data_IF_711810937701
#
_entry.id   IF_711810937701
#
_cell.length_a   1.000
_cell.length_b   1.000
_cell.length_c   1.000
_cell.angle_alpha   90.00
_cell.angle_beta   90.00
_cell.angle_gamma   90.00
#
_symmetry.space_group_name_H-M   'P 1'
#
loop_
_entity.id
_entity.type
_entity.pdbx_description
1 polymer ?
#
# COMPACT_ATOMS: atom_id res chain seq x y z
N UNK A 1 -22.89 -68.10 -17.11
CA UNK A 1 -21.61 -67.96 -16.89
C UNK A 1 -21.80 -66.63 -16.39
N UNK A 2 -22.01 -66.14 -14.70
CA UNK A 2 -22.02 -65.20 -14.49
C UNK A 2 -20.21 -64.55 -14.20
N UNK A 3 -19.36 -63.39 -14.88
CA UNK A 3 -18.25 -63.36 -14.68
C UNK A 3 -18.59 -62.29 -13.78
N UNK A 4 -18.84 -62.43 -12.78
CA UNK A 4 -19.05 -61.69 -11.70
C UNK A 4 -17.72 -60.44 -11.41
N UNK A 5 -18.45 -59.17 -12.60
CA UNK A 5 -17.29 -58.25 -12.44
C UNK A 5 -16.52 -58.03 -11.28
N UNK A 6 -15.49 -57.61 -10.91
CA UNK A 6 -14.95 -57.33 -9.65
C UNK A 6 -14.15 -56.83 -10.28
N UNK A 7 -13.28 -55.21 -9.70
CA UNK A 7 -12.37 -54.38 -10.07
C UNK A 7 -11.23 -54.20 -8.65
N UNK A 8 -10.14 -54.65 -9.46
CA UNK A 8 -9.13 -55.09 -8.72
C UNK A 8 -8.27 -53.03 -8.60
N UNK A 9 -8.11 -52.37 -7.64
CA UNK A 9 -7.55 -51.49 -7.17
C UNK A 9 -6.34 -51.19 -6.64
N UNK A 10 -5.18 -51.26 -6.45
CA UNK A 10 -3.86 -51.56 -5.33
C UNK A 10 -4.32 -52.49 -4.84
N UNK A 11 -4.71 -52.39 -3.97
CA UNK A 11 -4.86 -54.05 -2.75
C UNK A 11 -5.73 -53.97 -2.43
N UNK A 12 -7.38 -53.19 -3.09
CA UNK A 12 -8.70 -53.31 -2.71
C UNK A 12 -9.32 -53.98 -3.79
N UNK A 13 -10.23 -54.91 -3.76
CA UNK A 13 -11.40 -55.35 -4.68
C UNK A 13 -12.51 -54.84 -4.44
N UNK A 14 -13.27 -53.91 -5.31
CA UNK A 14 -14.76 -53.72 -5.34
C UNK A 14 -15.56 -54.51 -6.32
N UNK A 15 -16.86 -54.39 -5.81
CA UNK A 15 -17.64 -55.15 -6.42
C UNK A 15 -18.30 -54.48 -7.81
N UNK A 16 -19.03 -54.73 -8.86
CA UNK A 16 -19.64 -54.36 -10.19
C UNK A 16 -20.72 -53.11 -9.01
N UNK A 17 -20.75 -51.91 -9.13
CA UNK A 17 -21.18 -50.44 -9.23
C UNK A 17 -21.04 -49.83 -7.98
N UNK A 18 -19.73 -50.35 -7.58
CA UNK A 18 -19.35 -49.94 -6.01
C UNK A 18 -18.26 -48.77 -6.59
N UNK A 19 -18.93 -47.30 -6.02
CA UNK A 19 -18.08 -46.24 -5.75
C UNK A 19 -16.93 -46.24 -4.43
N UNK A 20 -15.85 -46.08 -4.78
CA UNK A 20 -14.64 -45.83 -3.88
C UNK A 20 -13.72 -44.76 -4.29
N UNK A 21 -13.16 -44.16 -3.20
CA UNK A 21 -12.19 -42.91 -3.20
C UNK A 21 -10.93 -43.19 -3.02
N UNK A 22 -10.15 -43.25 -4.34
CA UNK A 22 -8.60 -43.89 -4.69
C UNK A 22 -7.47 -42.66 -4.17
N UNK A 23 -7.62 -41.61 -3.61
CA UNK A 23 -7.28 -40.26 -2.83
C UNK A 23 -8.20 -39.52 -2.41
N UNK A 24 -7.37 -38.40 -1.87
CA UNK A 24 -8.46 -37.33 -1.56
C UNK A 24 -9.35 -36.27 -2.91
N UNK A 25 -8.30 -36.73 -4.10
CA UNK A 25 -9.19 -35.94 -5.95
C UNK A 25 -9.80 -37.24 -6.26
N UNK A 26 -10.02 -38.51 -6.15
CA UNK A 26 -10.11 -38.81 -7.64
C UNK A 26 -10.96 -40.12 -6.96
N UNK A 27 -12.43 -40.18 -7.24
CA UNK A 27 -13.56 -40.98 -7.25
C UNK A 27 -13.47 -41.68 -8.42
N UNK A 28 -13.71 -43.32 -8.09
CA UNK A 28 -14.21 -43.97 -8.88
C UNK A 28 -15.07 -44.83 -8.58
N UNK A 29 -15.58 -45.61 -9.96
CA UNK A 29 -16.86 -46.28 -9.55
C UNK A 29 -15.87 -47.95 -11.04
N UNK A 30 -16.67 -49.21 -9.76
CA UNK A 30 -16.15 -50.37 -10.90
C UNK A 30 -17.31 -50.65 -11.62
N UNK A 31 -17.07 -50.76 -12.98
CA UNK A 31 -18.18 -51.03 -13.81
C UNK A 31 -17.63 -52.13 -14.41
N UNK A 32 -18.33 -53.66 -14.50
CA UNK A 32 -18.18 -54.88 -14.32
C UNK A 32 -16.47 -55.22 -13.90
N UNK A 33 -15.96 -54.90 -14.82
CA UNK A 33 -13.99 -55.37 -14.65
C UNK A 33 -13.27 -54.02 -14.67
N UNK A 34 -14.18 -52.66 -15.14
CA UNK A 34 -13.25 -51.33 -15.19
C UNK A 34 -13.28 -50.43 -14.09
N UNK A 35 -12.40 -49.92 -13.62
CA UNK A 35 -12.13 -49.08 -13.21
C UNK A 35 -12.86 -47.65 -13.61
N UNK A 36 -13.07 -47.04 -13.48
CA UNK A 36 -13.76 -45.72 -13.99
C UNK A 36 -13.78 -44.63 -12.92
N UNK A 37 -12.65 -43.75 -13.46
CA UNK A 37 -12.15 -42.70 -12.30
C UNK A 37 -12.26 -41.61 -12.93
N UNK A 38 -12.72 -40.57 -12.27
CA UNK A 38 -12.77 -38.80 -12.34
C UNK A 38 -11.90 -38.67 -11.00
N UNK A 39 -10.95 -37.55 -11.66
CA UNK A 39 -10.47 -36.97 -11.05
C UNK A 39 -10.32 -35.42 -10.97
N UNK A 40 -10.57 -34.94 -10.01
CA UNK A 40 -10.74 -33.68 -9.28
C UNK A 40 -9.70 -32.46 -9.77
N UNK A 41 -10.08 -31.81 -10.31
CA UNK A 41 -9.13 -29.96 -10.98
C UNK A 41 -9.42 -29.41 -10.39
N UNK A 42 -8.14 -29.06 -9.04
CA UNK A 42 -8.33 -27.51 -9.27
C UNK A 42 -8.27 -26.34 -9.37
N UNK A 43 -9.05 -25.53 -9.37
CA UNK A 43 -9.14 -24.38 -9.67
C UNK A 43 -7.54 -23.61 -9.45
N UNK A 44 -8.11 -23.04 -10.48
CA UNK A 44 -6.45 -21.94 -10.78
C UNK A 44 -6.37 -20.87 -9.27
N UNK A 45 -5.26 -20.68 -8.18
CA UNK A 45 -5.33 -19.91 -7.49
C UNK A 45 -4.37 -18.61 -8.20
N UNK A 46 -4.46 -17.63 -7.69
CA UNK A 46 -4.16 -16.21 -7.57
C UNK A 46 -2.95 -15.77 -6.89
N UNK A 47 -3.17 -16.06 -5.52
CA UNK A 47 -2.05 -15.99 -4.33
C UNK A 47 -0.86 -16.97 -4.55
N UNK A 48 0.19 -16.45 -3.43
CA UNK A 48 1.64 -16.95 -4.35
C UNK A 48 1.09 -18.28 -3.56
N UNK A 49 2.50 -19.38 -3.70
CA UNK A 49 2.28 -20.69 -3.06
C UNK A 49 2.49 -21.02 -1.80
N UNK A 50 2.87 -19.83 -0.82
CA UNK A 50 3.32 -19.54 0.70
C UNK A 50 1.94 -19.32 1.46
N UNK A 51 0.91 -19.22 0.43
CA UNK A 51 -0.74 -18.41 1.49
C UNK A 51 -1.41 -19.56 0.76
N UNK A 52 -1.41 -20.75 0.46
CA UNK A 52 -1.75 -21.55 -0.26
C UNK A 52 -1.82 -22.85 1.07
N UNK A 53 -2.88 -22.89 0.96
CA UNK A 53 -2.85 -24.24 2.65
C UNK A 53 -4.62 -25.05 1.88
N UNK A 54 -4.01 -26.41 2.06
CA UNK A 54 -4.13 -27.33 1.60
C UNK A 54 -4.84 -28.78 3.26
N UNK A 55 -6.39 -27.96 3.09
CA UNK A 55 -6.48 -29.03 4.84
C UNK A 55 -6.69 -30.35 4.94
N UNK A 56 -6.40 -30.67 6.09
CA UNK A 56 -5.97 -32.42 5.99
C UNK A 56 -7.40 -33.61 5.65
N UNK A 57 -7.22 -34.16 4.44
CA UNK A 57 -8.35 -34.69 3.71
C UNK A 57 -8.64 -34.41 2.25
N UNK A 58 -8.82 -33.05 2.00
CA UNK A 58 -8.94 -32.43 1.36
C UNK A 58 -7.92 -32.02 0.21
N UNK A 59 -8.49 -32.34 -1.52
CA UNK A 59 -8.08 -32.44 -2.71
C UNK A 59 -7.02 -31.61 -3.05
N UNK A 60 -7.87 -29.89 -2.51
CA UNK A 60 -7.43 -28.79 -3.03
C UNK A 60 -6.94 -27.24 -2.24
N UNK A 61 -5.68 -27.10 -2.89
CA UNK A 61 -5.53 -25.96 -1.93
C UNK A 61 -6.47 -24.65 -1.92
N UNK A 62 -6.31 -23.85 -1.34
CA UNK A 62 -7.21 -22.85 -0.80
C UNK A 62 -6.25 -21.87 -0.39
N UNK A 63 -6.43 -20.23 -0.70
CA UNK A 63 -5.75 -18.81 -0.64
C UNK A 63 -6.18 -18.65 0.99
N UNK A 64 -5.44 -18.99 1.69
CA UNK A 64 -5.45 -18.00 3.07
C UNK A 64 -5.37 -16.75 2.63
N UNK A 65 -5.69 -16.32 3.45
CA UNK A 65 -5.62 -14.59 3.95
C UNK A 65 -4.59 -14.34 4.75
N UNK A 66 -3.29 -14.61 4.68
CA UNK A 66 -2.36 -14.47 5.52
C UNK A 66 -2.66 -13.17 5.74
N UNK A 67 -2.47 -12.79 7.11
CA UNK A 67 -2.60 -11.04 7.49
C UNK A 67 -1.18 -10.61 7.53
N UNK A 68 0.07 -11.19 6.92
CA UNK A 68 1.52 -10.44 6.31
C UNK A 68 1.07 -9.23 5.48
N UNK A 69 -0.11 -9.35 4.49
CA UNK A 69 -0.20 -7.45 4.32
C UNK A 69 -1.03 -6.63 5.50
N UNK A 70 0.25 -6.32 6.24
CA UNK A 70 0.08 -5.06 7.11
C UNK A 70 -0.02 -4.31 5.50
N UNK A 71 -1.65 -4.18 5.23
CA UNK A 71 -1.87 -2.66 4.72
C UNK A 71 -2.17 -1.53 5.23
N UNK A 72 -1.88 -1.24 6.72
CA UNK A 72 -2.08 -0.31 7.73
C UNK A 72 -0.60 0.04 8.07
N UNK A 73 0.16 1.65 7.87
CA UNK A 73 0.73 2.08 8.58
C UNK A 73 0.53 2.67 10.01
N UNK A 74 1.25 2.32 11.14
CA UNK A 74 1.26 3.27 12.47
C UNK A 74 2.28 4.30 12.67
N UNK A 75 1.93 5.42 12.12
CA UNK A 75 2.43 6.67 12.93
C UNK A 75 1.94 7.78 13.31
N UNK A 76 3.23 7.93 14.76
CA UNK A 76 2.73 8.34 15.91
C UNK A 76 1.09 8.01 16.62
N UNK A 77 0.99 7.20 16.74
CA UNK A 77 -0.37 6.64 17.19
C UNK A 77 -1.42 6.41 16.69
N UNK A 78 -1.12 6.80 15.60
CA UNK A 78 -2.37 7.28 14.13
C UNK A 78 -2.44 6.28 13.79
N UNK A 79 -3.05 5.31 12.92
CA UNK A 79 -3.04 4.28 11.45
C UNK A 79 -3.78 4.96 10.47
N UNK A 80 -2.91 4.54 9.34
CA UNK A 80 -3.10 4.86 7.98
C UNK A 80 -2.90 3.86 6.93
N UNK A 81 -3.95 3.63 6.04
CA UNK A 81 -4.34 2.69 5.11
C UNK A 81 -2.91 2.98 4.34
N UNK A 82 -2.98 1.81 3.48
CA UNK A 82 -1.78 1.65 1.63
C UNK A 82 -2.75 2.53 0.82
N UNK A 83 -1.86 3.31 0.49
CA UNK A 83 -2.26 4.51 -0.81
C UNK A 83 -2.31 5.53 0.27
N UNK A 84 -2.11 5.97 2.06
CA UNK A 84 -2.71 7.23 2.24
C UNK A 84 -1.14 7.85 2.38
N UNK A 85 -1.35 9.37 2.36
CA UNK A 85 -0.57 10.42 2.26
C UNK A 85 -1.24 11.17 3.29
N UNK A 86 0.77 12.25 4.10
CA UNK A 86 0.38 12.62 4.99
C UNK A 86 1.37 13.59 4.97
N UNK A 87 1.13 14.92 5.35
CA UNK A 87 2.50 15.93 6.18
C UNK A 87 2.76 15.32 7.41
N UNK A 88 4.50 15.49 7.67
CA UNK A 88 5.04 14.93 8.19
C UNK A 88 5.63 16.04 9.44
N UNK A 89 6.36 17.17 8.45
CA UNK A 89 5.94 18.12 8.50
C UNK A 89 5.90 19.62 7.60
N UNK A 90 6.18 20.49 7.73
CA UNK A 90 6.34 21.10 6.33
C UNK A 90 6.93 21.01 5.18
N UNK A 91 8.33 20.48 5.40
CA UNK A 91 9.26 20.24 4.44
C UNK A 91 9.19 18.43 4.22
N UNK A 92 8.42 17.78 5.05
CA UNK A 92 8.66 16.30 4.45
C UNK A 92 6.69 15.62 4.25
N UNK A 93 6.33 15.32 3.66
CA UNK A 93 5.87 14.34 2.95
C UNK A 93 5.88 12.59 2.90
N UNK A 94 4.88 12.15 3.90
CA UNK A 94 4.65 10.89 4.01
C UNK A 94 3.56 9.91 3.10
N UNK A 95 4.06 8.89 2.75
CA UNK A 95 3.03 7.86 2.45
C UNK A 95 3.43 6.45 3.00
N UNK A 96 2.02 6.46 3.16
CA UNK A 96 1.91 4.71 3.69
C UNK A 96 1.99 3.65 2.05
N UNK A 97 2.83 2.62 2.46
CA UNK A 97 2.72 1.69 1.27
C UNK A 97 3.19 0.26 1.82
N UNK A 98 2.31 -0.76 1.40
CA UNK A 98 1.88 -2.31 2.40
C UNK A 98 2.85 -1.91 3.54
N UNK A 99 2.06 -1.29 4.58
CA UNK A 99 2.59 -1.54 5.68
C UNK A 99 4.11 -0.70 5.86
N UNK A 100 4.52 -0.24 4.70
CA UNK A 100 5.68 0.58 4.96
C UNK A 100 5.46 2.42 4.71
N UNK A 101 6.19 2.77 5.71
CA UNK A 101 6.22 4.39 5.46
C UNK A 101 7.00 4.68 5.05
N UNK A 102 6.93 5.39 3.87
CA UNK A 102 7.95 5.97 2.92
C UNK A 102 7.73 7.58 3.13
N UNK A 103 8.69 8.82 3.63
CA UNK A 103 8.76 10.21 3.55
C UNK A 103 10.19 10.88 2.68
N UNK A 104 9.36 11.61 1.90
CA UNK A 104 10.24 12.19 1.22
C UNK A 104 10.20 13.69 1.46
N UNK A 105 11.47 14.48 1.36
CA UNK A 105 11.33 15.78 1.87
C UNK A 105 11.64 16.58 0.54
N UNK A 106 10.33 17.37 0.36
CA UNK A 106 9.80 18.79 -0.51
C UNK A 106 11.00 19.21 -1.25
N UNK A 107 11.17 19.62 -2.44
CA UNK A 107 12.26 20.16 -3.62
C UNK A 107 11.82 21.36 -3.53
N UNK A 108 12.64 22.18 -2.62
CA UNK A 108 12.63 23.77 -3.38
C UNK A 108 13.51 24.10 -4.57
N UNK A 109 12.88 25.36 -5.31
CA UNK A 109 13.52 25.80 -6.75
C UNK A 109 14.73 26.36 -5.83
N UNK A 110 15.96 25.86 -6.77
CA UNK A 110 17.43 25.72 -6.44
C UNK A 110 18.12 27.26 -7.46
N UNK A 111 18.42 28.42 -6.60
CA UNK A 111 18.63 29.70 -7.14
C UNK A 111 17.26 30.76 -7.73
N UNK A 112 16.59 30.90 -7.05
CA UNK A 112 15.06 31.95 -6.94
C UNK A 112 15.76 33.15 -6.38
N UNK A 113 16.11 34.08 -7.64
CA UNK A 113 16.43 35.55 -7.71
C UNK A 113 14.81 36.17 -7.70
N UNK A 114 14.21 36.97 -6.81
CA UNK A 114 12.84 37.75 -6.89
C UNK A 114 13.81 39.15 -7.72
N UNK A 115 12.07 39.50 -8.54
CA UNK A 115 12.20 40.90 -9.17
C UNK A 115 12.56 41.69 -8.08
N UNK A 116 13.01 42.92 -8.49
CA UNK A 116 12.79 44.46 -7.81
C UNK A 116 11.72 44.40 -7.28
N UNK A 117 12.08 45.11 -6.11
CA UNK A 117 10.40 45.36 -4.91
C UNK A 117 10.17 44.15 -4.44
N UNK A 118 10.90 42.57 -4.52
CA UNK A 118 10.44 41.40 -3.74
C UNK A 118 11.61 41.22 -2.89
N UNK A 119 11.24 40.79 -1.86
CA UNK A 119 12.43 39.80 -1.41
C UNK A 119 12.11 38.09 -1.19
N UNK A 120 13.15 37.62 -1.08
CA UNK A 120 13.32 36.12 -0.72
C UNK A 120 12.81 35.82 0.88
N UNK A 121 11.78 35.24 1.19
CA UNK A 121 10.98 35.51 2.65
C UNK A 121 10.01 33.90 2.24
N UNK A 122 10.69 33.35 3.85
CA UNK A 122 9.91 31.95 4.09
C UNK A 122 8.66 32.37 5.29
N UNK A 123 7.71 31.86 4.63
CA UNK A 123 6.40 32.36 5.11
C UNK A 123 6.19 31.02 6.53
N UNK A 124 5.15 31.46 6.99
CA UNK A 124 5.00 30.71 8.12
C UNK A 124 4.00 29.60 7.98
N UNK A 125 4.79 28.52 8.11
CA UNK A 125 3.78 27.06 7.55
C UNK A 125 4.72 26.59 6.03
N UNK A 126 5.61 27.52 5.54
CA UNK A 126 6.38 26.52 4.42
C UNK A 126 7.37 26.15 4.63
N UNK A 127 8.03 25.42 3.92
CA UNK A 127 9.24 24.55 3.50
C UNK A 127 9.93 25.97 2.86
N UNK A 128 9.49 26.04 1.57
CA UNK A 128 10.69 26.84 0.49
C UNK A 128 10.93 28.21 0.93
N UNK A 129 11.48 28.89 0.08
CA UNK A 129 11.49 30.39 0.46
C UNK A 129 10.22 31.09 -0.98
N UNK A 130 9.50 31.79 -0.98
CA UNK A 130 9.29 32.79 -2.12
C UNK A 130 9.19 34.02 -1.82
N UNK A 131 9.14 34.47 -3.00
CA UNK A 131 9.09 35.89 -3.09
C UNK A 131 7.91 36.75 -2.42
N UNK A 132 7.69 37.39 -1.71
CA UNK A 132 7.06 38.32 -1.25
C UNK A 132 7.30 39.50 -1.56
N UNK A 133 6.48 40.79 -1.70
CA UNK A 133 6.70 42.38 -1.86
C UNK A 133 7.26 42.65 -0.79
N UNK A 134 8.16 43.74 -1.11
CA UNK A 134 8.57 44.45 0.44
C UNK A 134 7.50 45.47 0.46
N UNK A 135 6.86 45.26 1.69
CA UNK A 135 6.21 46.31 2.32
C UNK A 135 6.70 46.88 2.60
N UNK A 136 7.03 48.68 2.09
CA UNK A 136 7.17 49.44 2.82
C UNK A 136 6.30 50.05 4.20
N UNK A 137 6.99 49.50 4.62
CA UNK A 137 6.00 50.36 6.17
C UNK A 137 6.43 51.46 6.48
N UNK A 138 5.39 52.43 6.20
CA UNK A 138 5.57 53.67 6.84
C UNK A 138 5.25 53.31 8.29
N UNK A 139 6.57 53.02 9.23
CA UNK A 139 6.13 53.48 10.38
C UNK A 139 6.38 54.85 10.88
N UNK A 140 5.67 55.28 11.68
CA UNK A 140 5.93 56.66 11.79
C UNK A 140 7.26 56.67 13.44
N UNK A 141 7.91 57.41 12.83
CA UNK A 141 9.54 57.80 13.36
C UNK A 141 8.75 58.74 14.51
N UNK A 142 8.13 58.15 16.17
CA UNK A 142 8.39 58.87 16.88
C UNK A 142 8.49 60.03 17.08
N UNK A 143 8.37 61.47 16.94
CA UNK A 143 8.82 62.51 17.10
C UNK A 143 8.22 63.35 18.43
N UNK A 144 9.22 63.52 19.10
CA UNK A 144 10.05 64.24 20.16
C UNK A 144 9.75 65.46 20.20
N UNK A 145 9.17 66.58 19.97
CA UNK A 145 8.48 68.00 20.09
C UNK A 145 9.63 68.59 18.79
N UNK A 146 8.01 68.97 18.22
CA UNK A 146 8.42 70.62 17.26
C UNK A 146 8.89 70.92 16.34
N UNK A 147 7.52 70.34 15.27
CA UNK A 147 8.05 71.17 13.47
C UNK A 147 8.41 70.34 12.58
N UNK A 148 7.94 70.52 11.67
CA UNK A 148 7.93 70.39 10.27
C UNK A 148 8.27 68.86 10.16
N UNK A 149 7.62 68.31 9.15
CA UNK A 149 7.48 66.96 8.46
C UNK A 149 9.06 67.19 7.23
N UNK A 150 10.15 66.48 7.63
CA UNK A 150 10.90 66.17 6.75
C UNK A 150 11.11 64.54 6.44
N UNK A 151 10.76 64.24 5.37
CA UNK A 151 10.63 62.81 4.77
C UNK A 151 12.16 62.48 4.52
N UNK A 152 12.99 61.46 5.62
CA UNK A 152 14.26 61.40 4.78
C UNK A 152 14.27 59.75 3.96
N UNK A 153 14.61 59.10 3.20
CA UNK A 153 14.58 58.77 2.69
C UNK A 153 15.86 57.49 2.66
N UNK A 154 15.93 56.87 3.80
CA UNK A 154 16.62 55.44 4.05
C UNK A 154 16.65 54.16 3.35
N UNK A 155 17.55 54.03 2.38
CA UNK A 155 17.85 53.00 1.80
C UNK A 155 18.86 52.14 2.52
N UNK A 156 17.82 51.28 3.37
CA UNK A 156 18.88 49.63 3.97
C UNK A 156 19.58 49.43 3.12
N UNK A 157 20.75 49.35 3.07
CA UNK A 157 21.98 48.53 2.11
C UNK A 157 22.08 47.41 2.75
N UNK A 158 22.36 46.43 2.83
CA UNK A 158 22.92 45.39 3.63
C UNK A 158 22.93 43.91 2.87
#
# INVERSE_FOLDING_TARGET
>A
MDFEGNCIMKLSTHRDGQTYTYDHCTNCVCNATTNICQRKVCPPLTCSLTNQITELGECCPKCVETQETVTTCSYKGKEYKSGDNWKHNNCHKCSCLNGQIRCKAETCAKGLICPNRYKLTRLTGDCCHTCVERVMSREPVGVSDGWMSAYVMRSDMN
#
